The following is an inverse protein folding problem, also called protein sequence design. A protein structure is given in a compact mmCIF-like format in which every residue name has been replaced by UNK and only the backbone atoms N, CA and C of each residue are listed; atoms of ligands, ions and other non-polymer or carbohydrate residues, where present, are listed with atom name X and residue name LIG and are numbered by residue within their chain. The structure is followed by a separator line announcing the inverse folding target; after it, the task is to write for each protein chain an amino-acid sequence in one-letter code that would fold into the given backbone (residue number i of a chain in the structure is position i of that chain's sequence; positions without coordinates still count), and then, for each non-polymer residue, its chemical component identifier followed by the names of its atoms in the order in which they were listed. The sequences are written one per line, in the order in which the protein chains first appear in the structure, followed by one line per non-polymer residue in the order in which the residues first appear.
data_IF_489842775758
#
_entry.id   IF_489842775758
#
_cell.length_a   1.000
_cell.length_b   1.000
_cell.length_c   1.000
_cell.angle_alpha   90.00
_cell.angle_beta   90.00
_cell.angle_gamma   90.00
#
_symmetry.space_group_name_H-M   'P 1'
#
loop_
_entity.id
_entity.type
_entity.pdbx_description
1 polymer ?
#
# COMPACT_ATOMS: atom_id res chain seq x y z
N UNK A 1 7.90 -17.69 15.64
CA UNK A 1 7.09 -17.34 13.80
C UNK A 1 7.91 -15.75 13.67
N UNK A 2 7.68 -15.50 12.38
CA UNK A 2 9.07 -13.81 12.40
C UNK A 2 7.71 -13.07 11.70
N UNK A 3 7.87 -11.89 12.64
CA UNK A 3 6.79 -10.85 11.88
C UNK A 3 7.18 -10.78 9.97
N UNK A 4 5.92 -10.63 9.67
CA UNK A 4 5.84 -9.96 8.49
C UNK A 4 6.62 -9.25 7.68
N UNK A 5 8.05 -9.18 7.10
CA UNK A 5 8.36 -8.30 6.15
C UNK A 5 8.16 -7.63 4.63
N UNK A 6 8.40 -6.08 5.13
CA UNK A 6 8.00 -5.46 3.96
C UNK A 6 8.94 -4.63 2.99
N UNK A 7 8.32 -4.76 2.07
CA UNK A 7 9.39 -4.03 0.58
C UNK A 7 8.78 -3.22 0.36
N UNK A 8 9.05 -2.07 0.57
CA UNK A 8 8.78 -1.09 -0.35
C UNK A 8 9.23 -0.57 -0.90
N UNK A 9 8.63 -0.25 -2.38
CA UNK A 9 9.47 0.48 -3.60
C UNK A 9 8.27 1.50 -4.22
N UNK A 10 8.52 2.36 -4.90
CA UNK A 10 8.03 3.96 -4.97
C UNK A 10 8.03 5.28 -4.21
N UNK A 11 6.85 5.40 -3.90
CA UNK A 11 6.90 6.91 -2.98
C UNK A 11 7.02 7.08 -2.11
N UNK A 12 6.49 8.59 -1.40
CA UNK A 12 6.01 8.41 0.38
C UNK A 12 5.31 8.06 0.74
N UNK A 13 3.63 7.90 -0.87
CA UNK A 13 2.56 7.59 0.08
C UNK A 13 2.62 6.09 0.14
N UNK A 14 3.67 5.42 -0.95
CA UNK A 14 3.94 4.03 -0.70
C UNK A 14 4.35 3.59 0.96
N UNK A 15 5.45 4.20 1.20
CA UNK A 15 6.20 4.40 2.29
C UNK A 15 4.95 4.13 3.59
N UNK A 16 4.06 5.62 3.89
CA UNK A 16 2.52 5.40 4.46
C UNK A 16 1.93 4.35 4.01
N UNK A 17 1.69 4.15 3.47
CA UNK A 17 0.74 2.53 3.26
C UNK A 17 1.17 1.63 3.58
N UNK A 18 2.57 1.26 3.69
CA UNK A 18 3.54 0.07 4.22
C UNK A 18 3.40 -0.16 5.71
N UNK A 19 3.84 1.08 6.07
CA UNK A 19 3.58 0.80 8.19
C UNK A 19 1.81 0.86 8.35
N UNK A 20 1.11 1.50 7.62
CA UNK A 20 -0.44 0.79 7.83
C UNK A 20 -0.74 -0.23 7.71
N UNK A 21 -0.56 -1.18 6.60
CA UNK A 21 -0.45 -2.58 6.22
C UNK A 21 0.46 -3.31 7.32
N UNK A 22 1.48 -2.91 7.62
CA UNK A 22 2.29 -3.76 9.12
C UNK A 22 1.45 -3.78 9.98
N UNK A 23 0.70 -2.76 10.61
CA UNK A 23 -0.35 -2.64 11.75
C UNK A 23 -1.41 -4.11 11.43
N UNK A 24 -1.92 -3.62 9.98
CA UNK A 24 -3.30 -4.86 9.64
C UNK A 24 -2.65 -5.94 9.59
N UNK A 25 -2.09 -6.25 9.52
CA UNK A 25 -1.10 -7.88 9.36
C UNK A 25 -1.00 -8.36 10.38
N UNK A 26 -0.36 -7.44 11.17
CA UNK A 26 0.41 -7.87 12.75
C UNK A 26 -1.02 -8.06 13.33
N UNK A 27 -2.05 -7.58 13.63
CA UNK A 27 -3.42 -7.21 13.75
C UNK A 27 -4.36 -8.75 13.65
N UNK A 28 -3.84 -9.06 12.34
CA UNK A 28 -4.90 -10.31 11.88
C UNK A 28 -3.83 -11.39 12.18
N UNK A 29 -2.60 -11.21 12.90
CA UNK A 29 -1.44 -12.34 13.18
C UNK A 29 -0.64 -13.17 12.00
N UNK A 30 -0.59 -12.16 11.32
CA UNK A 30 0.21 -12.88 9.76
C UNK A 30 1.42 -12.90 10.34
N UNK A 31 2.21 -13.80 9.82
CA UNK A 31 3.18 -14.00 10.54
C UNK A 31 4.22 -15.26 8.90
N UNK A 32 5.74 -15.28 9.03
CA UNK A 32 6.73 -15.37 7.98
C UNK A 32 6.02 -15.21 6.61
N UNK A 33 5.83 -14.03 6.52
CA UNK A 33 4.76 -13.39 5.04
C UNK A 33 6.13 -12.21 4.17
N UNK A 34 6.37 -12.72 2.90
CA UNK A 34 6.76 -11.29 2.05
C UNK A 34 6.22 -10.00 1.93
N UNK A 35 5.60 -9.19 2.15
CA UNK A 35 4.86 -8.47 1.23
C UNK A 35 5.87 -6.67 0.24
N UNK A 36 5.17 -7.39 -0.51
CA UNK A 36 5.89 -6.07 -1.98
C UNK A 36 5.25 -5.16 -1.95
N UNK A 37 5.00 -3.67 -1.66
CA UNK A 37 4.45 -2.82 -1.87
C UNK A 37 5.22 -1.88 -3.38
N UNK A 38 4.19 -2.02 -4.38
CA UNK A 38 4.76 -1.59 -5.71
C UNK A 38 4.67 -0.45 -6.23
N UNK A 39 5.41 0.02 -7.33
CA UNK A 39 5.02 1.53 -7.93
C UNK A 39 5.05 0.94 -10.00
N UNK A 40 3.99 1.90 -10.29
CA UNK A 40 3.83 1.57 -11.51
C UNK A 40 4.41 2.76 -12.63
N UNK A 41 5.07 3.83 -12.06
CA UNK A 41 4.95 5.29 -12.46
C UNK A 41 5.97 4.84 -13.68
N UNK A 42 6.77 4.09 -13.60
CA UNK A 42 7.55 3.93 -14.86
C UNK A 42 8.32 2.15 -14.82
N UNK A 43 8.57 1.81 -16.11
CA UNK A 43 8.55 0.39 -16.86
C UNK A 43 9.95 0.32 -16.02
N UNK A 44 10.97 1.05 -15.64
CA UNK A 44 11.76 0.69 -14.48
C UNK A 44 11.28 0.05 -13.37
N UNK A 45 10.61 0.66 -12.58
CA UNK A 45 9.93 0.35 -11.12
C UNK A 45 9.26 -0.73 -11.57
N UNK A 46 8.52 -0.99 -12.28
CA UNK A 46 7.89 -2.50 -12.66
C UNK A 46 8.87 -3.81 -12.45
N UNK A 47 10.23 -3.46 -13.25
CA UNK A 47 11.18 -3.99 -13.90
C UNK A 47 11.74 -4.46 -12.54
N UNK A 48 11.92 -3.87 -11.72
CA UNK A 48 12.41 -3.62 -10.31
C UNK A 48 11.82 -4.50 -9.15
N UNK A 49 10.40 -3.85 -9.43
CA UNK A 49 9.50 -4.99 -8.66
C UNK A 49 9.98 -6.47 -8.82
N UNK A 50 9.75 -6.84 -10.30
CA UNK A 50 9.83 -8.52 -10.59
C UNK A 50 11.15 -9.04 -9.93
N UNK A 51 12.32 -7.81 -10.17
CA UNK A 51 13.39 -8.75 -9.50
C UNK A 51 13.57 -9.02 -8.07
N UNK A 52 12.72 -7.99 -7.61
CA UNK A 52 12.86 -8.04 -6.15
C UNK A 52 11.68 -9.06 -5.57
N UNK A 53 10.91 -9.73 -5.96
CA UNK A 53 9.92 -10.98 -5.93
C UNK A 53 10.69 -12.08 -6.20
N UNK A 54 11.40 -12.14 -7.16
CA UNK A 54 12.26 -13.13 -7.62
C UNK A 54 13.86 -13.47 -6.46
N UNK A 55 14.37 -12.41 -6.24
CA UNK A 55 15.01 -11.80 -4.85
C UNK A 55 14.85 -12.43 -3.83
N UNK A 56 13.70 -11.91 -3.37
CA UNK A 56 13.45 -12.31 -1.82
C UNK A 56 12.42 -14.13 -1.79
N UNK A 57 11.98 -14.56 -2.64
CA UNK A 57 11.78 -15.79 -3.31
C UNK A 57 13.05 -16.78 -2.66
N UNK A 58 14.04 -16.31 -3.41
CA UNK A 58 15.17 -17.14 -3.08
C UNK A 58 15.65 -17.41 -2.19
N UNK A 59 15.69 -15.99 -1.19
CA UNK A 59 16.25 -15.70 0.45
C UNK A 59 15.63 -16.66 0.87
N UNK A 60 13.89 -16.35 0.81
CA UNK A 60 12.99 -17.02 2.03
C UNK A 60 11.98 -18.38 1.06
N UNK A 61 12.58 -19.18 0.50
CA UNK A 61 11.59 -20.01 0.15
C UNK A 61 10.46 -20.40 0.65
N UNK A 62 10.68 -20.58 1.98
CA UNK A 62 9.10 -21.04 2.24
C UNK A 62 7.94 -19.68 3.26
N UNK A 63 8.77 -18.48 2.57
CA UNK A 63 7.66 -17.40 3.31
C UNK A 63 7.03 -17.32 1.71
N UNK A 64 5.28 -17.43 1.70
CA UNK A 64 4.44 -16.87 0.95
C UNK A 64 4.55 -15.31 0.63
N UNK A 65 4.38 -14.62 -0.58
CA UNK A 65 4.53 -13.44 -1.11
C UNK A 65 3.58 -12.62 -1.68
N UNK A 66 3.13 -11.80 -0.83
CA UNK A 66 2.31 -11.34 -1.15
C UNK A 66 2.78 -9.46 -2.05
N UNK A 67 2.31 -9.34 -3.47
CA UNK A 67 2.14 -8.51 -3.99
C UNK A 67 1.13 -7.16 -4.19
N UNK A 68 1.66 -6.25 -3.60
CA UNK A 68 0.54 -5.12 -4.11
C UNK A 68 1.02 -3.57 -4.39
N UNK A 69 0.51 -2.55 -4.02
CA UNK A 69 0.95 -1.05 -4.71
C UNK A 69 0.26 -0.78 -6.25
N UNK A 70 0.95 0.29 -6.80
CA UNK A 70 0.05 0.85 -8.39
C UNK A 70 0.46 -0.07 -9.12
N UNK A 71 1.16 -1.12 -9.13
CA UNK A 71 2.02 -1.84 -10.25
C UNK A 71 1.03 -3.20 -10.30
N UNK A 72 0.83 -3.78 -8.78
CA UNK A 72 -0.16 -4.72 -8.97
C UNK A 72 -1.55 -4.32 -9.38
N UNK A 73 -2.06 -3.06 -8.94
CA UNK A 73 -3.15 -2.88 -9.17
C UNK A 73 -3.60 -2.79 -11.11
N UNK A 74 -2.34 -2.07 -11.59
CA UNK A 74 -2.53 -2.05 -13.10
C UNK A 74 -2.16 -2.84 -13.99
N UNK A 75 -1.68 -4.17 -13.54
CA UNK A 75 -1.28 -5.25 -13.87
C UNK A 75 -1.25 -6.19 -13.08
N UNK A 76 -2.26 -6.66 -12.45
CA UNK A 76 -2.29 -7.69 -11.41
C UNK A 76 -2.03 -9.05 -12.36
N UNK A 77 -2.62 -9.49 -13.26
CA UNK A 77 -2.43 -10.78 -13.75
C UNK A 77 -0.65 -11.30 -14.06
N UNK A 78 0.03 -10.05 -14.82
CA UNK A 78 1.25 -9.91 -14.79
C UNK A 78 2.67 -10.52 -13.49
N UNK A 79 1.36 -10.04 -12.28
CA UNK A 79 2.38 -10.75 -10.85
C UNK A 79 1.57 -12.16 -10.60
N UNK A 80 0.32 -12.11 -11.01
CA UNK A 80 -0.06 -13.43 -10.86
C UNK A 80 0.57 -14.45 -11.93
N UNK A 81 0.94 -14.65 -12.57
CA UNK A 81 1.85 -15.33 -13.74
C UNK A 81 2.93 -15.58 -12.88
N UNK A 82 3.72 -14.68 -11.84
CA UNK A 82 4.58 -15.29 -11.21
C UNK A 82 4.46 -16.43 -10.29
N UNK A 83 5.29 -17.06 -11.05
CA UNK A 83 5.50 -18.83 -9.74
C UNK A 83 5.74 -18.71 -8.47
N UNK A 84 6.47 -17.33 -7.87
CA UNK A 84 6.85 -17.03 -6.80
C UNK A 84 6.16 -16.33 -6.09
N UNK A 85 4.56 -15.76 -6.79
CA UNK A 85 4.03 -14.63 -5.96
C UNK A 85 2.48 -16.02 -5.46
N UNK A 86 1.94 -15.37 -4.14
CA UNK A 86 1.01 -16.51 -3.86
C UNK A 86 -0.31 -15.36 -3.73
N UNK A 87 -0.17 -14.32 -3.49
CA UNK A 87 -1.44 -13.36 -3.09
C UNK A 87 -0.73 -11.95 -3.97
N UNK A 88 -1.97 -11.68 -4.85
CA UNK A 88 -1.88 -10.24 -5.54
C UNK A 88 -3.22 -9.58 -4.74
N UNK A 89 -3.00 -8.23 -4.32
CA UNK A 89 -3.61 -7.34 -3.54
C UNK A 89 -3.58 -5.77 -4.25
N UNK A 90 -4.76 -5.44 -4.32
CA UNK A 90 -5.08 -4.12 -5.00
C UNK A 90 -4.90 -2.99 -3.87
N UNK A 91 -4.95 -1.85 -4.57
CA UNK A 91 -4.50 -0.97 -3.88
C UNK A 91 -5.77 -0.30 -2.83
N UNK A 92 -6.91 -0.70 -3.05
CA UNK A 92 -7.85 -0.45 -2.38
C UNK A 92 -7.96 -0.92 -1.11
N UNK A 93 -7.93 -2.16 -1.21
CA UNK A 93 -8.12 -4.22 -1.04
C UNK A 93 -6.75 -3.90 0.38
N UNK A 94 -5.93 -3.38 0.45
CA UNK A 94 -4.39 -3.76 1.06
C UNK A 94 -4.68 -3.22 2.32
N UNK A 95 -5.55 -1.72 1.85
CA UNK A 95 -6.32 -0.56 3.41
C UNK A 95 -6.62 -1.42 4.22
N UNK A 96 -7.78 -2.38 3.76
CA UNK A 96 -9.02 -2.82 4.39
C UNK A 96 -8.41 -4.15 5.78
N UNK A 97 -9.21 -3.44 6.99
CA UNK A 97 -8.42 -5.17 7.55
C UNK A 97 -9.18 -6.08 7.67
N UNK A 98 -10.20 -6.52 6.71
CA UNK A 98 -10.66 -7.63 6.08
C UNK A 98 -10.28 -8.43 5.38
N UNK A 99 -9.55 -7.67 4.53
CA UNK A 99 -8.75 -8.45 3.59
C UNK A 99 -7.34 -9.59 4.51
N UNK A 100 -6.79 -8.78 5.44
CA UNK A 100 -5.85 -9.15 6.07
C UNK A 100 -5.97 -10.16 6.85
N UNK A 101 -7.46 -9.72 7.89
CA UNK A 101 -7.64 -11.11 8.60
C UNK A 101 -8.24 -12.59 7.27
N UNK A 102 -9.12 -12.28 6.50
CA UNK A 102 -9.27 -13.23 5.37
C UNK A 102 -7.86 -13.83 5.04
N UNK A 103 -7.17 -13.18 4.49
CA UNK A 103 -5.36 -14.02 4.30
C UNK A 103 -4.78 -14.56 5.08
N UNK A 104 -4.94 -14.53 6.36
CA UNK A 104 -4.38 -15.23 7.49
C UNK A 104 -4.78 -16.57 7.87
N UNK A 105 -5.84 -16.89 7.75
CA UNK A 105 -6.21 -18.11 7.66
C UNK A 105 -5.85 -18.98 6.21
N UNK A 106 -5.56 -18.44 5.37
CA UNK A 106 -5.84 -19.06 4.24
C UNK A 106 -4.81 -18.76 3.01
N UNK A 107 -3.80 -18.11 3.66
CA UNK A 107 -2.83 -17.61 2.63
C UNK A 107 -2.07 -18.42 1.67
N UNK A 108 -1.88 -19.74 1.87
CA UNK A 108 -1.67 -20.82 0.53
C UNK A 108 -2.55 -21.57 0.17
N UNK A 109 -3.77 -21.50 1.21
CA UNK A 109 -4.68 -21.81 0.02
C UNK A 109 -5.44 -21.88 -0.99
N UNK A 110 -6.44 -22.64 -1.65
CA UNK A 110 -7.42 -22.50 -2.89
C UNK A 110 -8.11 -21.23 -2.84
N UNK A 111 -8.17 -20.25 -2.10
CA UNK A 111 -8.74 -18.82 -2.42
C UNK A 111 -8.21 -17.89 -3.67
N UNK A 112 -8.83 -17.36 -4.18
CA UNK A 112 -8.39 -16.31 -5.51
C UNK A 112 -7.04 -15.94 -5.12
N UNK A 113 -6.14 -15.96 -6.34
CA UNK A 113 -4.63 -15.58 -6.53
C UNK A 113 -5.11 -13.98 -6.15
N UNK A 114 -5.68 -12.98 -6.99
CA UNK A 114 -5.88 -12.10 -7.12
C UNK A 114 -6.91 -11.75 -6.76
N UNK A 115 -6.88 -10.32 -5.65
CA UNK A 115 -7.93 -9.64 -4.36
C UNK A 115 -7.51 -8.30 -5.10
N UNK A 116 -8.14 -7.67 -6.36
CA UNK A 116 -7.93 -6.79 -6.79
C UNK A 116 -9.24 -6.15 -7.96
N UNK A 117 -10.32 -5.09 -6.62
CA UNK A 117 -11.04 -4.53 -7.32
C UNK A 117 -11.15 -3.05 -8.13
N UNK A 118 -12.03 -2.81 -9.15
CA UNK A 118 -12.15 -1.42 -9.64
C UNK A 118 -11.68 -0.36 -8.82
N UNK A 119 -10.52 0.26 -9.10
CA UNK A 119 -10.19 0.95 -8.18
C UNK A 119 -10.54 2.48 -8.50
N UNK A 120 -11.52 2.73 -9.66
CA UNK A 120 -12.32 3.86 -10.10
C UNK A 120 -13.76 3.93 -9.08
N UNK A 121 -14.10 3.25 -8.62
CA UNK A 121 -15.12 2.71 -8.15
C UNK A 121 -15.30 3.02 -6.76
N UNK A 122 -13.84 3.62 -5.79
CA UNK A 122 -13.31 3.70 -4.41
C UNK A 122 -13.51 5.12 -4.18
N UNK A 123 -14.73 5.96 -3.42
CA UNK A 123 -14.95 6.78 -3.36
C UNK A 123 -14.66 7.64 -1.80
N UNK A 124 -14.01 6.51 -1.14
CA UNK A 124 -13.56 7.13 0.03
C UNK A 124 -11.77 6.55 0.91
N UNK A 125 -11.30 7.38 1.45
CA UNK A 125 -9.61 6.65 1.31
C UNK A 125 -9.55 6.36 2.94
N UNK A 126 -9.30 5.73 3.27
CA UNK A 126 -9.47 4.85 4.79
C UNK A 126 -8.07 5.72 5.48
N UNK A 127 -8.62 5.86 6.82
CA UNK A 127 -7.91 6.87 7.73
C UNK A 127 -7.00 5.78 8.63
N UNK A 128 -5.61 5.65 8.12
CA UNK A 128 -5.10 4.59 8.90
C UNK A 128 -4.33 5.85 10.08
N UNK A 129 -4.25 5.21 11.44
CA UNK A 129 -3.60 5.78 12.52
C UNK A 129 -2.35 5.11 12.62
N UNK A 130 -1.23 5.84 11.93
CA UNK A 130 0.44 4.79 12.36
C UNK A 130 0.95 5.78 13.58
N UNK A 131 1.52 4.11 14.28
CA UNK A 131 2.42 5.10 15.47
C UNK A 131 3.80 5.30 15.07
N UNK A 132 4.39 4.89 13.80
CA UNK A 132 5.89 5.56 13.30
C UNK A 132 5.90 4.83 11.73
N UNK A 133 7.35 5.18 12.15
CA UNK A 133 8.32 4.87 11.07
C UNK A 133 9.47 3.92 10.87
N UNK A 134 9.43 2.86 11.83
CA UNK A 134 10.51 2.67 12.05
C UNK A 134 11.65 3.32 12.81
N UNK A 135 12.98 3.28 12.21
CA UNK A 135 14.24 4.24 12.42
C UNK A 135 14.33 5.62 11.70
N UNK A 136 12.93 5.75 11.10
CA UNK A 136 13.27 7.48 10.64
C UNK A 136 12.70 8.43 11.19
N UNK A 137 14.02 9.27 11.20
CA UNK A 137 13.59 10.69 11.25
C UNK A 137 12.29 11.66 11.71
N UNK A 138 11.68 11.27 9.91
CA UNK A 138 10.36 11.98 9.55
C UNK A 138 9.27 11.35 8.99
N UNK A 139 7.80 11.74 9.92
CA UNK A 139 7.16 10.67 9.55
C UNK A 139 6.45 10.75 8.14
N UNK A 140 5.39 10.35 7.40
CA UNK A 140 4.63 10.86 6.31
C UNK A 140 3.06 10.60 6.89
N UNK A 141 2.41 11.64 6.01
CA UNK A 141 0.83 11.66 6.89
C UNK A 141 0.10 11.82 5.28
N UNK A 142 -0.42 10.78 4.93
CA UNK A 142 -1.51 10.90 4.15
C UNK A 142 -2.57 11.78 4.13
N UNK A 143 -2.72 12.74 3.18
CA UNK A 143 -4.21 13.49 3.60
C UNK A 143 -4.82 13.48 2.11
N UNK A 144 -3.74 13.15 0.80
CA UNK A 144 -4.81 12.99 -0.25
C UNK A 144 -4.26 11.34 -1.04
N UNK A 145 -5.38 10.84 -2.03
CA UNK A 145 -5.13 9.77 -2.70
C UNK A 145 -5.80 9.88 -3.76
N UNK A 146 -5.52 9.09 -4.91
CA UNK A 146 -6.02 9.31 -6.30
C UNK A 146 -5.55 10.41 -7.16
N UNK A 147 -6.06 10.81 -8.50
CA UNK A 147 -6.19 11.92 -9.28
C UNK A 147 -7.30 11.91 -10.36
N UNK A 148 -7.74 13.14 -10.17
CA UNK A 148 -8.82 13.40 -11.68
C UNK A 148 -8.36 13.71 -12.76
N UNK A 149 -7.35 14.10 -12.39
CA UNK A 149 -6.76 14.39 -13.96
C UNK A 149 -5.77 13.28 -14.73
N UNK A 150 -6.58 13.32 -16.02
CA UNK A 150 -5.72 12.48 -17.14
C UNK A 150 -5.16 12.89 -18.55
N UNK A 151 -4.09 13.00 -17.38
CA UNK A 151 -3.14 13.43 -18.50
C UNK A 151 -2.24 12.11 -18.76
N UNK A 152 -2.24 12.31 -20.43
CA UNK A 152 -1.96 11.29 -21.54
C UNK A 152 -1.02 10.31 -21.26
N UNK A 153 -0.19 10.37 -20.66
CA UNK A 153 1.13 9.51 -20.08
C UNK A 153 0.94 8.69 -18.48
N UNK A 154 -0.13 9.30 -17.84
CA UNK A 154 -0.17 8.88 -16.57
C UNK A 154 -1.11 8.04 -15.87
N UNK A 155 -0.13 7.10 -15.08
CA UNK A 155 -0.82 5.52 -14.86
C UNK A 155 -1.61 6.31 -13.85
N UNK A 156 -1.22 6.83 -12.66
CA UNK A 156 -1.38 7.09 -11.91
C UNK A 156 -3.21 6.88 -11.41
N UNK A 157 -4.37 7.60 -12.09
CA UNK A 157 -5.43 7.63 -11.86
C UNK A 157 -6.00 6.06 -11.94
N UNK A 158 -5.21 5.13 -12.79
CA UNK A 158 -5.79 3.76 -13.05
C UNK A 158 -4.90 2.85 -11.61
N UNK A 159 -3.74 3.51 -11.05
CA UNK A 159 -3.38 2.52 -10.05
C UNK A 159 -4.00 2.94 -8.78
N UNK A 160 -4.46 4.39 -8.48
CA UNK A 160 -5.33 4.83 -7.17
C UNK A 160 -6.12 5.58 -7.13
N UNK A 161 -7.33 5.35 -8.37
CA UNK A 161 -8.32 6.04 -8.45
C UNK A 161 -8.67 7.40 -8.78
N UNK A 162 -10.10 8.13 -8.93
CA UNK A 162 -10.09 9.44 -8.27
C UNK A 162 -9.67 10.10 -7.28
N UNK A 163 -9.85 11.59 -7.48
CA UNK A 163 -8.69 12.21 -5.95
C UNK A 163 -10.05 11.71 -5.01
N UNK A 164 -9.02 11.36 -3.35
CA UNK A 164 -10.20 11.79 -2.26
C UNK A 164 -8.78 11.94 -1.18
N UNK A 165 -9.84 13.42 -0.93
CA UNK A 165 -9.11 14.02 0.45
C UNK A 165 -9.28 13.05 1.83
N UNK A 166 -8.57 13.71 2.51
CA UNK A 166 -8.75 13.13 4.16
C UNK A 166 -9.20 13.93 4.82
N UNK A 167 -10.12 14.08 5.82
CA UNK A 167 -10.43 15.07 6.32
C UNK A 167 -10.09 15.96 7.27
N UNK A 168 -9.42 17.30 7.68
CA UNK A 168 -8.47 18.18 8.29
C UNK A 168 -8.43 17.48 9.72
N UNK A 169 -9.41 17.22 10.33
CA UNK A 169 -9.49 16.77 11.78
C UNK A 169 -8.85 15.55 11.83
N UNK A 170 -8.91 14.39 10.61
CA UNK A 170 -8.03 12.98 11.05
C UNK A 170 -6.85 13.36 10.64
N UNK A 171 -6.21 14.27 9.71
CA UNK A 171 -4.91 14.74 9.75
C UNK A 171 -4.49 14.99 10.86
N UNK A 172 -4.83 16.07 11.32
CA UNK A 172 -4.29 16.51 12.30
C UNK A 172 -4.32 15.82 13.70
N UNK A 173 -5.55 14.89 14.11
CA UNK A 173 -5.16 13.76 15.16
C UNK A 173 -4.06 12.45 14.38
N UNK A 174 -3.58 12.75 13.23
CA UNK A 174 -2.39 11.66 12.99
C UNK A 174 -1.16 12.39 13.52
N UNK A 175 -1.51 13.19 13.07
CA UNK A 175 0.37 14.64 13.41
C UNK A 175 0.27 14.62 14.75
N UNK A 176 -0.43 14.68 15.58
CA UNK A 176 -1.01 15.00 17.11
C UNK A 176 -0.22 13.09 17.65
N UNK A 177 -0.53 12.37 17.21
CA UNK A 177 -0.20 10.94 17.53
C UNK A 177 1.26 10.99 17.33
N UNK A 178 1.93 11.46 15.85
CA UNK A 178 3.27 11.05 15.84
C UNK A 178 4.17 12.17 16.69
N UNK A 179 3.22 12.86 16.97
CA UNK A 179 4.52 13.83 17.72
C UNK A 179 4.55 13.14 19.15
N UNK A 180 3.38 12.62 20.09
CA UNK A 180 3.34 12.23 21.01
C UNK A 180 4.06 11.07 20.70
N UNK A 181 4.51 10.04 19.77
CA UNK A 181 5.63 9.53 19.93
C UNK A 181 7.06 10.20 19.47
N UNK A 182 6.89 11.39 19.66
CA UNK A 182 8.63 11.92 19.05
C UNK A 182 8.91 11.74 17.96
N UNK A 183 7.97 12.04 16.84
CA UNK A 183 8.49 12.58 15.78
C UNK A 183 8.29 14.08 15.72
N UNK A 184 9.80 15.07 15.40
CA UNK A 184 9.20 16.00 15.39
C UNK A 184 9.59 16.89 14.24
N UNK A 185 9.59 15.94 12.62
CA UNK A 185 9.03 16.55 11.41
C UNK A 185 7.90 15.79 10.72
N UNK A 186 7.07 15.97 10.37
CA UNK A 186 6.23 15.28 9.08
C UNK A 186 6.29 15.90 8.03
N UNK A 187 5.50 14.91 6.99
CA UNK A 187 5.62 15.08 5.48
C UNK A 187 4.44 14.91 4.94
N UNK A 188 3.29 16.07 4.88
CA UNK A 188 1.91 15.71 3.98
C UNK A 188 2.48 15.03 3.00
N UNK A 189 1.32 14.18 2.41
CA UNK A 189 1.86 13.54 1.18
C UNK A 189 0.76 13.06 0.43
N UNK A 190 0.73 13.05 -1.28
CA UNK A 190 -1.11 12.60 -1.57
C UNK A 190 -0.09 12.89 -2.66
N UNK A 191 -0.84 12.56 -4.12
CA UNK A 191 -0.55 12.34 -5.32
C UNK A 191 -0.74 13.70 -5.99
N UNK A 192 -1.91 14.42 -5.84
CA UNK A 192 -2.82 15.46 -5.98
C UNK A 192 -2.60 16.25 -5.02
N UNK A 193 -1.59 17.03 -4.30
CA UNK A 193 -1.90 18.14 -3.11
C UNK A 193 -2.69 19.17 -3.27
N UNK A 194 -2.78 19.66 -4.62
CA UNK A 194 -3.68 20.93 -4.93
C UNK A 194 -4.99 20.36 -4.79
N UNK A 195 -5.29 19.18 -5.59
CA UNK A 195 -7.21 19.06 -5.23
C UNK A 195 -8.14 18.71 -3.25
N UNK A 196 -7.05 18.87 -3.08
CA UNK A 196 -6.94 18.69 -1.31
C UNK A 196 -8.46 19.53 -0.86
N UNK A 197 -9.41 18.48 -0.13
CA UNK A 197 -10.30 19.34 -0.53
C UNK A 197 -11.50 19.82 -0.57
N UNK A 198 -11.09 19.61 -2.31
CA UNK A 198 -12.39 19.78 -3.38
C UNK A 198 -13.38 18.47 -3.39
N UNK A 199 -13.51 17.66 -2.56
CA UNK A 199 -14.10 16.49 -2.28
C UNK A 199 -14.90 16.27 -0.52
N UNK A 200 -14.40 17.31 0.40
CA UNK A 200 -14.93 17.43 1.65
C UNK A 200 -16.24 18.52 1.48
N UNK A 201 -17.21 18.45 2.10
CA UNK A 201 -18.24 19.05 2.86
C UNK A 201 -17.50 20.52 3.14
#
# INVERSE_FOLDING_TARGET
MSAPKFTTLGCRLNAYESEAMRALAAEAGLSNVQVINTCAVTAEAVRKAKKEIRKLARENPDAPIIVTGCAAQTEPETFAAMAEVTRVVGNHEKMQPATWQSLAPDLIGETEKVIVNDIMSVTETAGHMIDGFGTRSRAYVQVQNGCDHRCTFCIIPYGRGNSRSVPAGVVVEQIKRLVGRGFNEVVLTGVDLTSWGADLP
#
